data_IF_366800149814
#
_entry.id   IF_366800149814
#
_cell.length_a   1.000
_cell.length_b   1.000
_cell.length_c   1.000
_cell.angle_alpha   90.00
_cell.angle_beta   90.00
_cell.angle_gamma   90.00
#
_symmetry.space_group_name_H-M   'P 1'
#
loop_
_entity.id
_entity.type
_entity.pdbx_description
1 polymer ?
#
# COMPACT_ATOMS: atom_id res chain seq x y z
N UNK A 1 12.13 -12.33 27.55
CA UNK A 1 11.26 -11.64 26.63
C UNK A 1 9.93 -12.51 27.14
N UNK A 2 8.68 -11.67 27.10
CA UNK A 2 7.59 -11.68 27.64
C UNK A 2 7.14 -12.89 26.38
N UNK A 3 7.05 -13.68 25.44
CA UNK A 3 7.21 -14.32 24.45
C UNK A 3 7.46 -16.22 25.13
N UNK A 4 8.77 -15.66 25.54
CA UNK A 4 9.30 -16.90 26.28
C UNK A 4 9.14 -17.53 27.71
N UNK A 5 8.18 -16.44 28.35
CA UNK A 5 7.70 -16.45 29.61
C UNK A 5 6.08 -17.11 29.38
N UNK A 6 6.10 -17.25 28.58
CA UNK A 6 4.71 -17.55 28.03
C UNK A 6 3.02 -16.51 28.76
N UNK A 7 3.75 -15.06 28.74
CA UNK A 7 3.06 -14.10 29.32
C UNK A 7 1.86 -13.40 28.33
N UNK A 8 2.26 -13.88 27.01
CA UNK A 8 1.93 -13.73 26.21
C UNK A 8 0.93 -14.38 25.63
N UNK A 9 -0.72 -13.96 25.35
CA UNK A 9 -1.90 -14.98 24.67
C UNK A 9 -1.57 -15.26 23.48
N UNK A 10 -1.98 -16.68 22.86
CA UNK A 10 -2.18 -17.05 21.73
C UNK A 10 -2.88 -16.29 20.64
N UNK A 11 -2.21 -15.28 19.87
CA UNK A 11 -3.31 -15.11 18.55
C UNK A 11 -3.25 -15.44 17.65
N UNK A 12 -4.36 -14.87 16.75
CA UNK A 12 -4.29 -14.69 14.87
C UNK A 12 -4.12 -13.14 14.68
N UNK A 13 -3.24 -13.06 13.87
CA UNK A 13 -2.98 -12.02 13.41
C UNK A 13 -3.41 -11.95 11.62
N UNK A 14 -3.14 -10.45 11.70
CA UNK A 14 -3.84 -10.45 9.93
C UNK A 14 -3.64 -8.67 9.51
N UNK A 15 -3.08 -8.59 8.71
CA UNK A 15 -2.63 -7.38 8.21
C UNK A 15 -3.81 -6.83 6.90
N UNK A 16 -4.25 -5.48 6.94
CA UNK A 16 -4.99 -5.48 5.24
C UNK A 16 -4.01 -4.03 4.46
N UNK A 17 -4.10 -4.07 3.65
CA UNK A 17 -3.50 -2.64 2.72
C UNK A 17 -4.33 -1.72 2.80
N UNK A 18 -3.80 -0.54 3.09
CA UNK A 18 -4.84 0.39 3.32
C UNK A 18 -5.20 0.77 1.84
N UNK A 19 -3.94 1.30 1.13
CA UNK A 19 -3.95 2.11 -0.02
C UNK A 19 -4.39 1.28 -1.05
N UNK A 20 -4.10 -0.76 -0.81
CA UNK A 20 -4.36 -1.06 -1.90
C UNK A 20 -5.76 -1.56 -1.97
N UNK A 21 -6.53 -0.94 -0.94
CA UNK A 21 -7.89 -1.38 -0.65
C UNK A 21 -8.99 -0.04 -1.30
N UNK A 22 -8.00 1.47 -0.92
CA UNK A 22 -8.51 2.60 -1.60
C UNK A 22 -8.09 2.64 -2.93
N UNK A 23 -6.96 1.90 -3.98
CA UNK A 23 -6.90 1.61 -4.97
C UNK A 23 -7.95 0.70 -5.50
N UNK A 24 -8.19 -0.24 -5.17
CA UNK A 24 -9.32 -0.84 -5.52
C UNK A 24 -10.87 -0.38 -5.54
N UNK A 25 -11.15 0.23 -4.01
CA UNK A 25 -12.80 0.79 -3.83
C UNK A 25 -12.90 2.25 -4.84
N UNK A 26 -11.41 2.95 -5.39
CA UNK A 26 -12.02 3.83 -6.48
C UNK A 26 -11.64 3.75 -7.89
N UNK A 27 -11.16 2.76 -7.92
CA UNK A 27 -11.01 2.09 -9.78
C UNK A 27 -9.76 2.97 -10.07
N UNK A 28 -8.28 2.92 -9.42
CA UNK A 28 -7.11 3.71 -9.95
C UNK A 28 -6.56 2.62 -10.36
N UNK A 29 -5.85 3.47 -11.16
CA UNK A 29 -4.75 2.02 -12.20
C UNK A 29 -3.54 1.68 -11.54
N UNK A 30 -3.38 2.70 -10.70
CA UNK A 30 -1.68 2.75 -9.89
C UNK A 30 -2.45 3.25 -8.10
N UNK A 31 -1.41 2.48 -7.77
CA UNK A 31 -1.10 2.90 -6.23
C UNK A 31 -0.72 4.36 -5.60
N UNK A 32 -0.25 4.87 -6.37
CA UNK A 32 0.18 5.90 -6.44
C UNK A 32 -0.81 7.21 -6.32
N UNK A 33 -1.74 6.75 -7.32
CA UNK A 33 -2.90 7.84 -7.06
C UNK A 33 -3.78 8.09 -6.27
N UNK A 34 -2.84 7.15 -5.13
CA UNK A 34 -3.97 7.02 -3.89
C UNK A 34 -2.82 7.17 -2.46
N UNK A 35 -1.64 6.92 -2.61
CA UNK A 35 -0.14 6.92 -1.84
C UNK A 35 0.34 7.58 -2.24
N UNK A 36 1.15 9.05 -1.44
CA UNK A 36 2.66 9.47 -1.91
C UNK A 36 3.20 8.90 -1.18
N UNK A 37 4.82 8.83 -2.77
CA UNK A 37 5.71 7.94 -2.52
C UNK A 37 6.47 8.66 -3.63
N UNK A 38 7.54 7.23 -3.27
CA UNK A 38 8.74 7.52 -4.57
C UNK A 38 8.78 6.39 -5.71
N UNK A 39 8.69 6.90 -6.67
CA UNK A 39 8.52 6.20 -7.91
C UNK A 39 9.76 6.54 -8.78
N UNK A 40 10.40 6.10 -9.60
CA UNK A 40 11.37 5.69 -10.38
C UNK A 40 10.74 7.27 -11.61
N UNK A 41 11.86 7.58 -12.78
CA UNK A 41 11.59 8.97 -13.40
C UNK A 41 10.92 7.68 -14.69
N UNK A 42 10.95 6.84 -14.61
CA UNK A 42 10.33 5.87 -15.97
C UNK A 42 8.98 6.07 -15.23
N UNK A 43 8.86 5.64 -14.66
CA UNK A 43 7.10 4.72 -13.78
C UNK A 43 6.47 6.11 -13.50
N UNK A 44 7.12 7.53 -13.42
CA UNK A 44 5.88 9.06 -13.65
C UNK A 44 5.90 9.47 -14.66
N UNK A 45 6.80 9.05 -15.92
CA UNK A 45 6.69 9.33 -17.50
C UNK A 45 5.16 8.32 -17.79
N UNK A 46 5.39 7.22 -17.80
CA UNK A 46 4.79 5.97 -17.59
C UNK A 46 3.54 6.12 -17.54
N UNK A 47 3.17 6.73 -16.55
CA UNK A 47 1.99 6.86 -15.73
C UNK A 47 1.18 8.33 -16.27
N UNK A 48 2.19 9.34 -16.36
CA UNK A 48 1.78 10.47 -17.15
C UNK A 48 1.52 10.39 -18.60
N UNK A 49 2.08 9.58 -19.40
CA UNK A 49 1.27 9.24 -20.83
C UNK A 49 0.05 8.36 -20.57
N UNK A 50 -0.22 7.67 -19.43
CA UNK A 50 -1.57 7.08 -19.13
C UNK A 50 -2.43 7.77 -18.73
N UNK A 51 -2.24 9.24 -18.31
CA UNK A 51 -3.43 9.83 -17.88
C UNK A 51 -3.33 9.39 -16.35
N UNK A 52 -2.15 8.79 -15.94
CA UNK A 52 -2.13 8.16 -14.18
C UNK A 52 -1.85 8.97 -13.64
N UNK A 53 -2.36 9.86 -12.57
CA UNK A 53 -1.92 11.26 -11.80
C UNK A 53 -1.02 10.56 -10.57
N UNK A 54 -0.05 10.71 -10.40
CA UNK A 54 0.73 10.30 -8.75
C UNK A 54 0.60 11.56 -7.72
N UNK A 55 0.20 10.62 -6.76
CA UNK A 55 0.55 12.19 -5.17
C UNK A 55 2.15 12.32 -4.85
#
# INVERSE_FOLDING_TARGET
>A
TQLIKKELPYTIGGGIGQSRICMFFLGKAHIGEVQASVWSDEMIRECSENNIELL
#
